data_IF_326635861363
#
_entry.id   IF_326635861363
#
_cell.length_a   1.000
_cell.length_b   1.000
_cell.length_c   1.000
_cell.angle_alpha   90.00
_cell.angle_beta   90.00
_cell.angle_gamma   90.00
#
_symmetry.space_group_name_H-M   'P 1'
#
loop_
_entity.id
_entity.type
_entity.pdbx_description
1 polymer ?
#
# COMPACT_ATOMS: atom_id res chain seq x y z
N UNK A 1 7.33 10.78 7.36
CA UNK A 1 7.36 9.35 7.04
C UNK A 1 7.83 9.08 8.21
N UNK A 2 7.27 7.45 8.71
CA UNK A 2 7.76 7.15 9.95
C UNK A 2 8.08 6.17 9.38
N UNK A 3 9.18 5.44 10.40
CA UNK A 3 10.38 4.34 9.55
C UNK A 3 10.23 3.51 11.01
N UNK A 4 9.62 2.25 10.02
CA UNK A 4 9.72 1.07 11.92
C UNK A 4 10.89 -0.14 11.54
N UNK A 5 11.62 -0.58 12.41
CA UNK A 5 11.75 -1.50 12.45
C UNK A 5 11.10 -3.57 12.79
N UNK A 6 11.82 -3.95 12.88
CA UNK A 6 11.37 -5.03 12.66
C UNK A 6 11.00 -5.53 14.14
N UNK A 7 10.12 -5.76 14.53
CA UNK A 7 9.70 -6.15 16.30
C UNK A 7 9.11 -4.50 16.70
N UNK A 8 9.44 -3.86 16.28
CA UNK A 8 9.09 -2.32 17.14
C UNK A 8 7.58 -2.04 17.16
N UNK A 9 7.00 -1.74 18.02
CA UNK A 9 5.53 -1.42 17.75
C UNK A 9 5.17 -0.17 16.99
N UNK A 10 4.15 -0.47 16.27
CA UNK A 10 3.66 0.80 14.79
C UNK A 10 2.80 1.00 15.63
N UNK A 11 2.59 2.41 15.79
CA UNK A 11 1.48 3.41 16.33
C UNK A 11 0.74 4.06 15.14
N UNK A 12 -0.14 3.47 14.38
CA UNK A 12 -0.48 4.58 13.06
C UNK A 12 -1.68 5.43 13.80
N UNK A 13 -0.64 7.24 13.09
CA UNK A 13 -2.18 7.66 13.32
C UNK A 13 -2.66 8.39 12.02
N UNK A 14 -3.80 7.60 11.09
CA UNK A 14 -3.90 8.13 9.72
C UNK A 14 -4.65 9.45 9.48
N UNK A 15 -4.28 10.51 9.28
CA UNK A 15 -4.65 11.74 8.62
C UNK A 15 -5.65 11.26 7.27
N UNK A 16 -6.98 11.13 7.68
CA UNK A 16 -7.52 10.45 6.18
C UNK A 16 -8.49 11.75 5.76
N UNK A 17 -9.24 11.27 4.65
CA UNK A 17 -10.70 11.71 4.14
C UNK A 17 -10.33 12.55 2.69
N UNK A 18 -9.53 12.49 2.02
CA UNK A 18 -8.71 13.27 0.83
C UNK A 18 -8.94 11.98 -0.45
N UNK A 19 -9.31 10.87 -0.35
CA UNK A 19 -9.07 9.41 -1.11
C UNK A 19 -7.32 8.93 -1.41
N UNK A 20 -7.04 8.31 -1.94
CA UNK A 20 -5.67 7.31 -2.16
C UNK A 20 -4.76 7.50 -3.47
N UNK A 21 -4.03 8.18 -3.96
CA UNK A 21 -3.08 7.97 -5.14
C UNK A 21 -1.82 7.04 -4.45
N UNK A 22 -2.25 6.20 -5.33
CA UNK A 22 -0.92 5.14 -5.16
C UNK A 22 0.13 4.89 -6.01
N UNK A 23 0.32 5.83 -6.97
CA UNK A 23 1.57 6.70 -7.97
C UNK A 23 2.73 6.85 -7.34
N UNK A 24 2.53 7.79 -6.19
CA UNK A 24 3.53 8.76 -5.79
C UNK A 24 4.69 8.17 -5.28
N UNK A 25 4.34 6.98 -4.68
CA UNK A 25 6.27 6.25 -3.83
C UNK A 25 6.70 5.11 -4.78
N UNK A 26 5.98 5.35 -6.16
CA UNK A 26 7.05 4.42 -6.84
C UNK A 26 8.09 5.51 -7.29
N UNK A 27 8.10 7.04 -7.69
CA UNK A 27 8.71 7.74 -7.88
C UNK A 27 9.70 8.00 -6.38
N UNK A 28 8.81 8.14 -5.22
CA UNK A 28 9.94 7.74 -4.43
C UNK A 28 10.56 7.05 -4.06
N UNK A 29 10.54 5.40 -4.09
CA UNK A 29 11.53 4.78 -4.38
C UNK A 29 12.79 4.54 -5.20
N UNK A 30 12.60 5.04 -6.27
CA UNK A 30 13.42 4.91 -7.41
C UNK A 30 14.45 6.29 -6.96
N UNK A 31 13.76 7.50 -6.37
CA UNK A 31 14.53 8.76 -6.42
C UNK A 31 15.21 8.13 -4.78
N UNK A 32 14.95 7.60 -3.91
CA UNK A 32 16.12 6.99 -2.55
C UNK A 32 16.85 5.95 -3.34
N UNK A 33 16.71 5.52 -4.48
CA UNK A 33 17.80 4.17 -4.72
C UNK A 33 17.34 3.08 -4.30
N UNK A 34 15.74 3.11 -3.65
CA UNK A 34 15.66 1.77 -3.19
C UNK A 34 14.88 0.62 -4.18
N UNK A 35 15.30 -0.83 -3.63
CA UNK A 35 15.15 -1.91 -4.68
C UNK A 35 14.35 -3.16 -3.46
N UNK A 36 12.91 -2.53 -3.61
CA UNK A 36 12.13 -3.31 -2.35
C UNK A 36 11.41 -4.93 -3.27
N UNK A 37 11.52 -5.95 -2.58
CA UNK A 37 10.98 -7.24 -3.21
C UNK A 37 9.25 -6.92 -3.37
N UNK A 38 8.12 -6.35 -2.83
CA UNK A 38 7.41 -5.56 -2.21
C UNK A 38 7.13 -4.69 -1.70
N UNK A 39 5.61 -3.99 -2.44
CA UNK A 39 5.17 -2.79 -1.43
C UNK A 39 3.99 -3.03 -0.77
N UNK A 40 3.89 -3.42 0.57
CA UNK A 40 2.31 -3.42 0.91
C UNK A 40 1.19 -2.11 1.42
N UNK A 41 0.19 -2.22 0.82
CA UNK A 41 -0.75 -1.42 1.03
C UNK A 41 -2.26 -1.28 1.91
N UNK A 42 -2.31 -1.14 2.97
CA UNK A 42 -3.72 -1.26 3.89
C UNK A 42 -4.48 -0.49 3.41
N UNK A 43 -5.63 -0.54 2.56
CA UNK A 43 -6.43 0.15 1.98
C UNK A 43 -7.71 -0.60 1.24
N UNK A 44 -8.97 0.04 1.28
CA UNK A 44 -10.29 -0.34 0.61
C UNK A 44 -9.91 -0.03 -0.61
N UNK A 45 -8.83 0.01 -0.87
CA UNK A 45 -8.52 -0.12 -2.70
C UNK A 45 -8.87 1.04 -3.35
N UNK A 46 -9.88 2.12 -3.08
CA UNK A 46 -10.74 3.65 -3.56
C UNK A 46 -9.33 4.37 -3.65
N UNK A 47 -9.25 4.23 -5.26
CA UNK A 47 -7.95 5.64 -5.61
C UNK A 47 -7.54 5.21 -6.76
N UNK A 48 -6.07 6.09 -7.01
CA UNK A 48 -5.99 5.67 -8.57
C UNK A 48 -4.47 5.13 -8.83
N UNK A 49 -4.47 4.06 -9.96
CA UNK A 49 -3.29 3.25 -9.35
C UNK A 49 -2.46 3.52 -10.90
N UNK A 50 -1.26 3.10 -10.75
CA UNK A 50 -0.26 3.19 -12.05
C UNK A 50 -0.76 2.01 -13.41
N UNK A 51 -0.48 2.25 -14.25
CA UNK A 51 -0.74 1.39 -15.64
C UNK A 51 -0.58 0.18 -15.65
N UNK A 52 1.10 0.07 -15.06
CA UNK A 52 2.16 -1.07 -15.06
C UNK A 52 3.28 -0.92 -14.23
N UNK A 53 3.08 -1.61 -13.14
CA UNK A 53 4.52 -1.21 -12.20
C UNK A 53 5.21 -3.08 -12.13
N UNK A 54 6.49 -3.55 -11.48
CA UNK A 54 6.96 -4.59 -11.19
C UNK A 54 6.96 -5.30 -10.13
N UNK A 55 6.93 -4.50 -8.95
CA UNK A 55 6.18 -4.39 -7.51
C UNK A 55 5.43 -5.27 -7.19
N UNK A 56 5.42 -6.30 -6.45
CA UNK A 56 4.38 -7.17 -5.52
C UNK A 56 3.81 -6.25 -4.68
N UNK A 57 2.13 -6.21 -4.70
CA UNK A 57 1.00 -5.40 -3.92
C UNK A 57 0.49 -6.01 -3.52
N UNK A 58 0.61 -5.80 -2.02
CA UNK A 58 -0.48 -6.76 -1.08
C UNK A 58 -1.47 -5.77 -0.77
N UNK A 59 -3.35 -5.94 -0.58
CA UNK A 59 -3.81 -5.35 -0.34
C UNK A 59 -4.80 -5.73 0.71
N UNK A 60 -4.95 -5.14 1.42
CA UNK A 60 -5.50 -5.32 3.13
C UNK A 60 -6.96 -4.93 3.21
N UNK A 61 -8.47 -6.03 2.63
CA UNK A 61 -9.61 -5.31 2.61
C UNK A 61 -10.87 -4.83 3.39
N UNK A 62 -11.49 -3.92 3.62
CA UNK A 62 -12.27 -3.56 4.33
C UNK A 62 -12.70 -3.13 3.38
N UNK A 63 -14.66 -4.20 3.17
CA UNK A 63 -16.08 -4.76 2.92
C UNK A 63 -15.65 -5.32 1.01
N UNK A 64 -14.52 -5.53 0.31
CA UNK A 64 -14.17 -6.39 -0.97
C UNK A 64 -14.89 -5.83 -1.56
N UNK A 65 -15.15 -4.65 -1.92
CA UNK A 65 -15.87 -4.56 -3.37
C UNK A 65 -15.05 -3.76 -4.45
N UNK A 66 -13.65 -3.66 -4.44
CA UNK A 66 -13.06 -3.21 -5.76
C UNK A 66 -11.51 -3.89 -5.72
N UNK A 67 -11.91 -4.39 -7.12
CA UNK A 67 -10.69 -5.92 -6.92
C UNK A 67 -9.51 -4.75 -7.42
N UNK A 68 -8.32 -5.02 -6.70
CA UNK A 68 -7.05 -4.48 -7.41
C UNK A 68 -6.97 -4.42 -9.02
N UNK A 69 -6.49 -3.89 -10.06
CA UNK A 69 -6.41 -3.91 -11.53
C UNK A 69 -4.90 -5.09 -11.75
N UNK A 70 -4.12 -5.41 -10.33
CA UNK A 70 -3.09 -6.27 -10.65
C UNK A 70 -2.84 -6.34 -9.24
N UNK A 71 -1.80 -7.52 -8.78
CA UNK A 71 -1.33 -8.03 -8.10
C UNK A 71 -2.00 -9.06 -6.79
N UNK A 72 -1.35 -9.32 -5.75
CA UNK A 72 -2.09 -10.24 -4.78
C UNK A 72 -2.79 -9.45 -3.99
N UNK A 73 -4.15 -10.37 -3.82
CA UNK A 73 -4.89 -9.04 -2.41
C UNK A 73 -4.64 -10.57 -1.46
N UNK A 74 -5.01 -10.04 -0.04
CA UNK A 74 -4.86 -10.63 0.96
C UNK A 74 -5.75 -9.80 1.97
N UNK A 75 -7.03 -10.85 1.86
CA UNK A 75 -7.42 -10.16 2.92
C UNK A 75 -7.50 -10.32 4.32
N UNK A 76 -6.95 -9.10 5.13
CA UNK A 76 -6.66 -9.45 6.72
C UNK A 76 -8.45 -9.20 7.22
N UNK A 77 -8.35 -9.70 8.68
CA UNK A 77 -9.45 -9.81 9.04
C UNK A 77 -9.01 -9.32 10.88
N UNK A 78 -9.34 -7.96 10.94
CA UNK A 78 -9.56 -7.85 12.64
C UNK A 78 -10.28 -8.84 13.58
N UNK A 79 -10.11 -9.74 14.28
CA UNK A 79 -10.73 -10.77 15.45
C UNK A 79 -10.93 -9.66 16.20
#
# INVERSE_FOLDING_TARGET
MDVFERGEPIAINPKGYGGTDFRPVFEWVANEGLNPSCLVYLTDMAGYFPSRHRIIRCCGDTSGVLPAPWGETVRIRCN
#
